data_IF_774349691012
#
_entry.id   IF_774349691012
#
_cell.length_a   1.000
_cell.length_b   1.000
_cell.length_c   1.000
_cell.angle_alpha   90.00
_cell.angle_beta   90.00
_cell.angle_gamma   90.00
#
_symmetry.space_group_name_H-M   'P 1'
#
loop_
_entity.id
_entity.type
_entity.pdbx_description
1 polymer ?
#
# COMPACT_ATOMS: atom_id res chain seq x y z
N UNK A 1 6.72 32.61 -66.32
CA UNK A 1 8.10 33.67 -65.87
C UNK A 1 6.61 34.30 -64.70
N UNK A 2 7.46 34.01 -63.20
CA UNK A 2 8.78 34.17 -62.24
C UNK A 2 8.53 33.36 -61.17
N UNK A 3 9.84 32.53 -60.82
CA UNK A 3 9.54 31.68 -59.65
C UNK A 3 10.43 32.90 -58.74
N UNK A 4 10.27 32.81 -57.41
CA UNK A 4 11.16 33.38 -56.73
C UNK A 4 11.45 32.02 -55.24
N UNK A 5 12.63 31.82 -54.98
CA UNK A 5 12.62 30.74 -54.19
C UNK A 5 13.16 30.94 -52.39
N UNK A 6 12.84 30.01 -51.50
CA UNK A 6 12.28 30.11 -50.11
C UNK A 6 14.13 30.47 -49.30
N UNK A 7 13.84 31.31 -49.05
CA UNK A 7 15.39 31.91 -47.74
C UNK A 7 15.72 30.58 -46.63
N UNK A 8 17.08 30.46 -46.88
CA UNK A 8 17.90 29.55 -46.09
C UNK A 8 17.84 29.88 -44.53
N UNK A 9 17.80 29.39 -44.06
CA UNK A 9 18.17 29.93 -42.33
C UNK A 9 19.04 28.68 -42.15
N UNK A 10 20.41 29.19 -41.45
CA UNK A 10 21.70 28.30 -41.27
C UNK A 10 21.50 27.33 -40.37
N UNK A 11 22.17 26.39 -39.94
CA UNK A 11 22.33 25.56 -39.14
C UNK A 11 23.37 25.55 -38.11
N UNK A 12 23.44 26.16 -37.11
CA UNK A 12 23.85 26.12 -35.99
C UNK A 12 24.74 24.59 -35.04
N UNK A 13 25.49 24.58 -35.37
CA UNK A 13 26.50 23.31 -34.24
C UNK A 13 26.43 23.79 -32.84
N UNK A 14 26.07 23.15 -32.27
CA UNK A 14 26.56 23.61 -30.94
C UNK A 14 27.44 21.93 -30.35
N UNK A 15 28.17 21.76 -30.16
CA UNK A 15 29.24 20.65 -29.75
C UNK A 15 28.49 20.04 -28.47
N UNK A 16 28.54 18.90 -28.13
CA UNK A 16 28.68 18.47 -26.94
C UNK A 16 29.80 17.90 -26.38
N UNK A 17 29.17 18.66 -24.86
CA UNK A 17 30.68 18.70 -23.95
C UNK A 17 29.51 18.05 -22.71
N UNK A 18 30.15 16.25 -22.58
CA UNK A 18 29.59 15.29 -22.00
C UNK A 18 30.04 16.19 -20.55
N UNK A 19 29.56 16.16 -19.29
CA UNK A 19 29.88 16.57 -17.99
C UNK A 19 29.95 15.28 -17.62
N UNK A 20 30.73 14.50 -16.45
CA UNK A 20 30.25 13.19 -15.80
C UNK A 20 29.35 13.88 -14.27
N UNK A 21 28.52 12.76 -14.46
CA UNK A 21 27.98 12.30 -12.92
C UNK A 21 28.84 12.39 -11.83
N UNK A 22 28.99 13.00 -10.41
CA UNK A 22 30.06 12.68 -9.89
C UNK A 22 28.75 11.45 -8.96
N UNK A 23 29.39 10.43 -9.03
CA UNK A 23 29.07 9.03 -7.71
C UNK A 23 29.71 9.57 -6.78
N UNK A 24 29.20 9.14 -5.66
CA UNK A 24 29.59 9.38 -4.20
C UNK A 24 29.42 10.64 -3.26
N UNK A 25 27.68 10.18 -3.00
CA UNK A 25 27.14 10.59 -1.78
C UNK A 25 27.41 9.73 -0.70
N UNK A 26 28.03 10.59 0.40
CA UNK A 26 28.61 10.45 1.56
C UNK A 26 28.12 9.02 2.56
N UNK A 27 28.15 8.26 2.96
CA UNK A 27 27.54 7.44 4.19
C UNK A 27 26.89 8.03 5.32
N UNK A 28 27.33 9.45 5.72
CA UNK A 28 27.67 10.06 7.09
C UNK A 28 25.74 11.04 7.02
N UNK A 29 25.10 10.83 6.03
CA UNK A 29 24.13 11.96 6.29
C UNK A 29 22.62 11.17 6.37
N UNK A 30 22.55 9.84 7.12
CA UNK A 30 21.35 9.15 7.62
C UNK A 30 21.95 9.54 9.53
N UNK A 31 22.19 10.14 9.99
CA UNK A 31 22.13 10.29 11.06
C UNK A 31 21.78 11.37 11.89
N UNK A 32 20.84 11.94 11.67
CA UNK A 32 20.07 13.24 11.85
C UNK A 32 18.35 13.01 12.33
N UNK A 33 18.13 12.20 13.39
CA UNK A 33 16.99 11.56 13.75
C UNK A 33 16.88 12.46 14.84
N UNK A 34 16.66 13.69 15.30
CA UNK A 34 16.45 14.10 16.70
C UNK A 34 15.05 13.49 16.73
N UNK A 35 14.63 12.73 17.32
CA UNK A 35 13.45 12.50 18.55
C UNK A 35 12.50 13.24 18.78
N UNK A 36 11.91 13.15 18.20
CA UNK A 36 10.60 14.34 18.34
C UNK A 36 10.03 14.15 20.03
N UNK A 37 10.86 14.34 20.46
CA UNK A 37 10.67 14.23 22.15
C UNK A 37 9.86 15.46 22.93
N UNK A 38 9.34 16.80 22.14
CA UNK A 38 8.79 17.76 22.47
C UNK A 38 7.17 17.63 22.28
N UNK A 39 6.48 16.71 22.47
CA UNK A 39 4.96 16.98 22.49
C UNK A 39 4.47 17.84 23.42
N UNK A 40 3.78 18.84 23.18
CA UNK A 40 3.02 19.26 24.83
C UNK A 40 1.65 18.22 24.92
N UNK A 41 1.53 17.13 25.22
CA UNK A 41 1.05 16.31 25.61
C UNK A 41 0.70 16.06 26.90
N UNK A 42 -0.01 16.33 27.59
CA UNK A 42 -0.40 15.94 29.32
C UNK A 42 -0.58 14.53 28.99
N UNK A 43 0.90 14.03 30.08
CA UNK A 43 1.12 12.78 30.41
C UNK A 43 0.11 12.15 31.21
N UNK A 44 -1.14 11.59 31.23
CA UNK A 44 -1.21 11.55 32.47
C UNK A 44 -0.82 10.34 33.12
N UNK A 45 -0.15 10.28 34.56
CA UNK A 45 0.51 9.04 35.44
C UNK A 45 -0.73 8.42 35.59
N UNK A 46 -0.56 7.29 34.90
CA UNK A 46 -0.75 6.03 35.91
C UNK A 46 -0.43 5.10 36.62
N UNK A 47 -0.24 4.84 38.18
CA UNK A 47 0.16 3.82 38.90
C UNK A 47 -0.20 2.75 38.11
N UNK A 48 0.42 1.29 38.62
CA UNK A 48 0.37 -0.01 38.12
C UNK A 48 -0.70 -0.87 39.26
N UNK A 49 -1.57 -1.26 38.79
CA UNK A 49 -2.41 -2.12 39.21
C UNK A 49 -1.52 -3.41 39.40
N UNK A 50 -1.74 -4.30 40.28
CA UNK A 50 -0.69 -5.71 40.68
C UNK A 50 -1.94 -6.51 39.87
N UNK A 51 -1.18 -6.69 39.32
CA UNK A 51 -2.19 -8.38 38.77
C UNK A 51 -1.48 -10.30 39.23
N UNK A 52 -2.70 -10.42 39.83
CA UNK A 52 -2.22 -11.47 40.52
C UNK A 52 -2.41 -12.85 38.89
N UNK A 53 -1.49 -13.84 39.30
CA UNK A 53 -1.53 -14.97 38.93
C UNK A 53 -2.63 -15.97 38.72
N UNK A 54 -2.76 -15.99 37.57
CA UNK A 54 -3.87 -17.26 37.32
C UNK A 54 -3.01 -18.01 36.26
N UNK A 55 -3.19 -19.43 36.29
CA UNK A 55 -2.33 -20.68 35.78
C UNK A 55 -3.47 -21.07 34.62
N UNK A 56 -2.45 -21.45 33.31
CA UNK A 56 -3.39 -22.64 32.50
C UNK A 56 -4.29 -22.23 31.43
N UNK A 57 -4.42 -22.13 30.10
CA UNK A 57 -4.83 -22.62 28.92
C UNK A 57 -3.71 -22.72 27.45
N UNK A 58 -3.24 -23.94 26.82
CA UNK A 58 -2.68 -23.92 25.89
C UNK A 58 -3.62 -23.56 24.91
N UNK A 59 -3.93 -22.44 24.12
CA UNK A 59 -4.83 -21.53 23.11
C UNK A 59 -3.87 -20.96 22.12
N UNK A 60 -4.35 -22.16 21.15
CA UNK A 60 -3.85 -21.92 19.57
C UNK A 60 -3.74 -19.94 19.19
N UNK A 61 -2.47 -19.44 19.74
CA UNK A 61 -1.93 -18.38 19.42
C UNK A 61 -0.61 -18.75 18.48
N UNK A 62 -1.30 -18.56 17.58
CA UNK A 62 -0.12 -18.57 16.33
C UNK A 62 0.39 -17.39 16.07
N UNK A 63 0.54 -16.44 17.24
CA UNK A 63 1.64 -15.02 17.02
C UNK A 63 2.81 -15.57 16.90
N UNK A 64 3.67 -15.42 16.53
CA UNK A 64 5.25 -15.30 16.49
C UNK A 64 5.91 -14.39 16.70
N UNK A 65 6.13 -14.31 18.08
CA UNK A 65 6.25 -12.40 19.12
C UNK A 65 7.84 -12.68 18.26
N UNK A 66 7.87 -12.07 16.98
CA UNK A 66 8.79 -10.68 17.31
C UNK A 66 8.89 -9.76 17.10
N UNK A 67 9.06 -8.98 18.54
CA UNK A 67 8.59 -7.56 18.77
C UNK A 67 7.31 -7.33 19.27
N UNK A 68 7.34 -7.47 20.49
CA UNK A 68 6.02 -6.65 21.22
C UNK A 68 5.90 -5.03 21.35
N UNK A 69 5.56 -4.27 21.03
CA UNK A 69 5.49 -2.89 20.78
C UNK A 69 6.16 -2.23 22.01
N UNK A 70 7.58 -1.78 22.12
CA UNK A 70 8.33 -1.58 22.94
C UNK A 70 7.80 -0.25 23.52
N UNK A 71 7.29 0.91 22.71
CA UNK A 71 6.52 1.97 23.11
C UNK A 71 5.59 2.36 23.47
N UNK A 72 5.30 3.07 25.13
CA UNK A 72 4.19 3.13 25.32
C UNK A 72 3.11 3.99 24.40
N UNK A 73 1.63 3.57 24.39
CA UNK A 73 0.94 3.89 23.32
C UNK A 73 1.03 5.41 23.44
N UNK A 74 0.37 6.77 22.87
CA UNK A 74 0.02 7.73 22.46
C UNK A 74 -1.53 8.50 22.84
N UNK A 75 -1.64 8.86 23.85
CA UNK A 75 -2.99 8.87 23.87
C UNK A 75 -3.53 10.34 23.94
N UNK A 76 -4.40 10.92 22.90
CA UNK A 76 -3.89 11.96 22.34
C UNK A 76 -5.90 12.33 21.33
N UNK A 77 -6.71 13.17 22.02
CA UNK A 77 -7.87 13.64 20.83
C UNK A 77 -9.20 12.22 21.54
N UNK A 78 -9.08 11.74 22.59
CA UNK A 78 -9.66 10.86 22.91
C UNK A 78 -9.58 9.50 22.12
N UNK A 79 -8.23 9.33 21.25
CA UNK A 79 -7.73 8.06 20.76
C UNK A 79 -6.81 8.02 21.53
N UNK A 80 -6.41 6.32 21.18
CA UNK A 80 -4.85 5.77 21.37
C UNK A 80 -4.45 5.33 19.84
N UNK A 81 -2.95 5.79 19.88
CA UNK A 81 -2.39 5.77 18.24
C UNK A 81 -1.32 4.74 19.09
N UNK A 82 -0.28 4.73 18.11
CA UNK A 82 0.78 3.57 18.50
C UNK A 82 2.10 4.74 18.61
N UNK A 83 2.95 3.99 19.51
CA UNK A 83 3.69 4.60 20.44
C UNK A 83 4.91 4.87 19.48
N UNK A 84 5.45 4.84 18.51
CA UNK A 84 6.36 5.13 17.69
C UNK A 84 5.70 6.60 17.17
N UNK A 85 4.88 7.15 17.03
CA UNK A 85 3.90 8.27 16.36
C UNK A 85 3.99 7.99 14.58
N UNK A 86 4.69 6.95 14.12
CA UNK A 86 4.62 7.06 12.57
C UNK A 86 3.07 6.64 11.68
N UNK A 87 2.60 5.91 12.65
CA UNK A 87 1.18 5.72 12.17
C UNK A 87 0.43 6.72 12.80
N UNK A 88 0.06 7.43 12.18
CA UNK A 88 -0.78 8.85 11.95
C UNK A 88 -2.40 8.50 12.30
N UNK A 89 -3.13 7.42 12.11
CA UNK A 89 -4.38 7.21 12.28
C UNK A 89 -4.60 6.23 13.69
N UNK A 90 -5.39 6.06 14.76
CA UNK A 90 -6.05 5.63 15.76
C UNK A 90 -5.30 3.89 15.48
N UNK A 91 -5.06 3.89 16.55
CA UNK A 91 -5.35 1.88 17.14
C UNK A 91 -6.33 2.12 17.90
N UNK A 92 -7.78 2.22 17.77
CA UNK A 92 -8.50 1.35 18.80
C UNK A 92 -9.60 1.40 17.88
N UNK A 93 -10.91 1.09 18.72
CA UNK A 93 -12.18 0.65 18.26
C UNK A 93 -12.54 1.35 17.24
N UNK A 94 -12.27 2.92 17.18
CA UNK A 94 -12.82 3.87 16.33
C UNK A 94 -12.39 3.29 15.11
N UNK A 95 -10.72 3.13 14.78
CA UNK A 95 -10.04 2.40 13.58
C UNK A 95 -11.12 1.44 12.84
N UNK A 96 -10.72 0.12 14.22
CA UNK A 96 -11.44 -0.97 13.54
C UNK A 96 -12.67 -0.70 13.10
N UNK A 97 -13.67 -0.30 13.76
CA UNK A 97 -14.87 0.07 13.12
C UNK A 97 -14.77 0.71 11.68
N UNK A 98 -13.95 1.38 11.39
CA UNK A 98 -13.96 2.35 9.92
C UNK A 98 -12.90 0.86 8.99
N UNK A 99 -12.34 0.14 9.70
CA UNK A 99 -11.46 -1.00 8.93
C UNK A 99 -12.53 -2.11 8.04
N UNK A 100 -13.76 -2.30 9.19
CA UNK A 100 -14.29 -3.02 8.94
C UNK A 100 -15.64 -2.95 7.87
N UNK A 101 -16.08 -1.25 8.05
CA UNK A 101 -17.09 -0.57 7.39
C UNK A 101 -16.34 -0.55 5.29
N UNK A 102 -14.83 -0.17 5.94
CA UNK A 102 -14.06 -0.20 4.59
C UNK A 102 -13.58 -1.64 4.18
N UNK A 103 -13.61 -2.73 5.16
CA UNK A 103 -13.61 -4.41 3.91
C UNK A 103 -15.15 -4.46 3.61
N UNK A 104 -16.31 -4.17 3.58
CA UNK A 104 -17.50 -4.36 3.29
C UNK A 104 -17.73 -3.25 2.04
N UNK A 105 -17.00 -2.25 1.92
CA UNK A 105 -16.75 -2.05 0.66
C UNK A 105 -15.87 -2.25 -0.67
N UNK A 106 -14.58 -2.22 -0.50
CA UNK A 106 -13.66 -3.69 -1.10
C UNK A 106 -14.33 -4.62 -1.53
N UNK A 107 -14.94 -5.51 -0.55
CA UNK A 107 -15.94 -6.67 -0.79
C UNK A 107 -16.89 -5.85 -2.56
N UNK A 108 -17.94 -4.81 -1.94
CA UNK A 108 -18.75 -4.30 -2.33
C UNK A 108 -17.66 -4.23 -4.43
N UNK A 109 -16.44 -3.78 -4.38
CA UNK A 109 -16.01 -3.83 -5.20
C UNK A 109 -15.88 -4.46 -6.52
N UNK A 110 -15.38 -5.72 -5.46
CA UNK A 110 -14.77 -7.15 -6.26
C UNK A 110 -16.21 -7.88 -6.02
N UNK A 111 -17.21 -7.85 -6.38
CA UNK A 111 -18.50 -8.47 -6.69
C UNK A 111 -18.74 -9.21 -5.36
N UNK A 112 -18.27 -9.24 -4.30
CA UNK A 112 -18.09 -10.02 -3.30
C UNK A 112 -16.62 -10.84 -2.64
N UNK A 113 -16.12 -10.60 -3.89
CA UNK A 113 -14.53 -11.17 -3.83
C UNK A 113 -13.60 -10.51 -2.47
N UNK A 114 -12.55 -10.78 -2.53
CA UNK A 114 -11.29 -10.34 -1.84
C UNK A 114 -10.08 -9.57 -2.41
N UNK A 115 -10.04 -10.26 -3.57
CA UNK A 115 -8.58 -10.09 -4.18
C UNK A 115 -9.29 -9.28 -5.82
N UNK A 116 -8.80 -8.58 -6.78
CA UNK A 116 -8.89 -8.60 -7.93
C UNK A 116 -8.03 -9.67 -8.72
N UNK A 117 -6.97 -9.78 -8.29
CA UNK A 117 -5.77 -10.85 -9.28
C UNK A 117 -6.58 -11.80 -9.27
N UNK A 118 -6.42 -13.01 -10.31
CA UNK A 118 -6.35 -14.37 -10.49
C UNK A 118 -5.37 -15.46 -10.02
N UNK A 119 -6.01 -16.20 -8.80
CA UNK A 119 -5.11 -16.47 -7.64
C UNK A 119 -5.47 -18.12 -8.45
N UNK A 120 -4.48 -18.90 -8.50
CA UNK A 120 -4.67 -20.18 -9.29
C UNK A 120 -4.86 -21.32 -8.10
N UNK A 121 -5.74 -21.07 -6.86
CA UNK A 121 -5.80 -21.37 -6.19
C UNK A 121 -6.34 -23.19 -5.68
N UNK A 122 -6.99 -23.56 -6.94
CA UNK A 122 -7.59 -24.75 -6.81
C UNK A 122 -5.94 -26.05 -7.44
N UNK A 123 -4.99 -25.31 -7.60
CA UNK A 123 -4.06 -26.28 -7.70
C UNK A 123 -3.18 -26.56 -6.34
N UNK A 124 -3.64 -25.95 -5.36
CA UNK A 124 -3.33 -26.09 -3.97
C UNK A 124 -4.23 -26.71 -3.09
N UNK A 125 -3.49 -27.19 -1.79
CA UNK A 125 -3.99 -28.06 -1.16
C UNK A 125 -3.71 -27.97 0.43
N UNK A 126 -4.81 -28.13 1.66
CA UNK A 126 -3.87 -27.84 3.05
C UNK A 126 -2.74 -28.20 3.22
N UNK A 127 -2.31 -29.42 2.45
CA UNK A 127 -0.67 -29.96 2.40
C UNK A 127 0.11 -29.61 1.54
N UNK A 128 -0.24 -28.72 0.90
CA UNK A 128 0.83 -27.99 -0.42
C UNK A 128 0.14 -26.53 -0.29
N UNK A 129 0.02 -26.02 0.53
CA UNK A 129 -0.36 -24.55 0.55
C UNK A 129 -0.27 -22.84 -0.18
N UNK A 130 -1.35 -22.50 -0.67
CA UNK A 130 -0.69 -21.57 -1.47
C UNK A 130 -0.33 -20.43 -0.25
N UNK A 131 1.00 -20.06 -0.69
CA UNK A 131 1.86 -19.09 0.60
C UNK A 131 1.17 -17.71 0.28
N UNK A 132 0.77 -16.76 1.32
CA UNK A 132 0.24 -15.59 0.95
C UNK A 132 1.03 -14.62 2.41
N UNK A 133 1.46 -13.70 2.23
CA UNK A 133 1.56 -12.74 2.81
C UNK A 133 1.28 -11.20 2.61
N UNK A 134 0.27 -10.67 3.71
CA UNK A 134 -0.69 -9.63 4.11
C UNK A 134 0.19 -8.76 4.67
N UNK A 135 0.33 -7.70 3.94
CA UNK A 135 1.51 -6.07 4.32
C UNK A 135 0.54 -5.44 5.12
N UNK A 136 0.21 -5.01 6.26
CA UNK A 136 -0.12 -4.31 7.05
C UNK A 136 -1.58 -4.75 7.31
N UNK A 137 -1.53 -6.05 8.13
CA UNK A 137 -2.70 -6.79 8.53
C UNK A 137 -3.94 -5.87 8.93
N UNK A 138 -3.45 -5.13 9.79
CA UNK A 138 -4.26 -4.00 10.97
C UNK A 138 -4.90 -4.73 11.93
N UNK A 139 -6.43 -5.08 11.07
CA UNK A 139 -7.79 -5.68 12.34
C UNK A 139 -7.67 -7.69 11.74
N UNK A 140 -6.91 -7.87 10.73
CA UNK A 140 -6.56 -9.37 10.38
C UNK A 140 -7.85 -9.50 9.38
N UNK A 141 -8.82 -8.63 9.43
CA UNK A 141 -10.04 -9.20 8.55
C UNK A 141 -9.94 -9.98 7.77
N UNK A 142 -9.19 -9.67 6.54
CA UNK A 142 -8.92 -9.95 5.20
C UNK A 142 -8.25 -10.80 5.35
N UNK A 143 -7.20 -11.40 5.97
CA UNK A 143 -6.78 -12.69 6.62
C UNK A 143 -7.29 -13.47 6.73
N UNK A 144 -8.41 -13.21 7.83
CA UNK A 144 -9.31 -14.30 8.13
C UNK A 144 -10.41 -14.35 7.54
N UNK A 145 -10.78 -13.94 6.63
CA UNK A 145 -12.12 -14.02 5.80
C UNK A 145 -11.36 -14.77 4.35
N UNK A 146 -9.99 -14.79 3.82
CA UNK A 146 -9.30 -15.23 2.90
C UNK A 146 -9.04 -16.93 3.31
N UNK A 147 -8.80 -16.85 4.52
CA UNK A 147 -8.52 -18.35 5.23
C UNK A 147 -9.66 -19.04 5.57
N UNK A 148 -10.84 -18.52 5.87
CA UNK A 148 -12.15 -19.26 6.13
C UNK A 148 -12.50 -20.02 4.74
N UNK A 149 -12.47 -18.81 3.27
CA UNK A 149 -12.91 -19.25 2.27
C UNK A 149 -12.25 -19.90 1.39
N UNK A 150 -10.48 -20.41 2.01
CA UNK A 150 -9.99 -21.03 0.97
C UNK A 150 -8.80 -21.54 1.90
N UNK A 151 -9.35 -23.07 2.79
CA UNK A 151 -8.72 -23.78 3.75
C UNK A 151 -7.45 -24.38 2.82
N UNK A 152 -6.85 -24.16 1.32
CA UNK A 152 -5.91 -24.26 1.19
C UNK A 152 -4.21 -23.41 1.08
N UNK A 153 -4.98 -22.11 1.43
CA UNK A 153 -4.30 -20.79 1.76
C UNK A 153 -3.17 -20.35 3.04
N UNK A 154 -1.95 -20.40 2.89
CA UNK A 154 -1.43 -20.44 4.32
C UNK A 154 -1.21 -18.41 4.67
N UNK A 155 -1.35 -18.16 5.44
CA UNK A 155 -1.00 -16.59 5.20
C UNK A 155 -0.20 -16.19 6.71
N UNK A 156 0.64 -15.75 6.22
CA UNK A 156 1.32 -14.52 7.65
C UNK A 156 0.78 -13.19 7.24
N UNK A 157 0.37 -12.32 7.95
CA UNK A 157 0.11 -11.19 8.32
C UNK A 157 0.92 -10.36 8.75
N UNK A 158 1.26 -9.34 8.59
CA UNK A 158 2.21 -8.18 9.42
C UNK A 158 1.94 -7.22 9.36
N UNK A 159 1.82 -6.52 10.59
CA UNK A 159 1.61 -5.49 11.09
C UNK A 159 2.77 -5.07 12.11
N UNK A 160 2.74 -3.38 12.22
CA UNK A 160 3.57 -2.44 13.09
C UNK A 160 2.52 -2.87 14.44
N UNK A 161 1.82 -2.85 14.68
CA UNK A 161 1.06 -3.39 16.03
C UNK A 161 0.14 -4.66 16.24
N UNK A 162 0.12 -5.13 17.36
CA UNK A 162 -0.91 -5.69 17.78
C UNK A 162 -2.26 -5.63 18.29
N UNK A 163 -2.08 -3.48 18.56
CA UNK A 163 -3.91 -3.67 19.08
C UNK A 163 -5.31 -3.95 18.53
N UNK A 164 -5.26 -4.09 17.09
CA UNK A 164 -6.23 -4.57 16.44
C UNK A 164 -6.56 -5.51 15.66
N UNK A 165 -4.89 -6.54 16.59
CA UNK A 165 -5.18 -7.76 15.48
C UNK A 165 -5.95 -8.74 16.63
N UNK A 166 -6.88 -9.87 15.73
CA UNK A 166 -7.60 -10.36 16.83
C UNK A 166 -6.95 -11.78 16.93
N UNK A 167 -7.97 -11.80 18.56
CA UNK A 167 -7.16 -13.00 19.31
C UNK A 167 -7.74 -14.38 18.43
N UNK A 168 -8.69 -14.59 18.15
CA UNK A 168 -9.12 -15.70 17.43
C UNK A 168 -9.26 -15.44 15.90
N UNK A 169 -7.40 -16.75 15.68
CA UNK A 169 -7.70 -16.76 14.39
C UNK A 169 -7.38 -18.47 13.42
N UNK A 170 -8.11 -18.34 12.51
CA UNK A 170 -7.85 -19.66 11.86
C UNK A 170 -6.34 -20.37 11.91
N UNK A 171 -6.41 -21.62 12.02
CA UNK A 171 -4.98 -22.62 11.88
C UNK A 171 -4.60 -22.07 10.87
N UNK A 172 -4.05 -21.49 9.68
CA UNK A 172 -3.52 -21.53 8.23
C UNK A 172 -3.62 -19.55 8.61
N UNK A 173 -3.64 -19.18 9.09
CA UNK A 173 -3.38 -17.87 9.26
C UNK A 173 -2.23 -17.39 10.76
N UNK A 174 -1.14 -16.65 10.61
CA UNK A 174 -0.15 -16.31 11.42
C UNK A 174 0.18 -15.20 11.40
N UNK A 175 0.40 -14.00 12.70
CA UNK A 175 0.67 -12.85 12.48
C UNK A 175 1.53 -12.12 13.07
N UNK A 176 2.62 -11.47 12.84
CA UNK A 176 3.50 -10.87 13.01
C UNK A 176 3.48 -9.56 13.17
N UNK A 177 4.22 -9.29 14.73
CA UNK A 177 4.52 -7.78 14.42
C UNK A 177 5.72 -7.63 14.24
N UNK A 178 5.18 -6.72 13.14
CA UNK A 178 6.72 -6.50 11.74
C UNK A 178 6.53 -4.93 11.44
N UNK A 179 7.51 -3.92 11.22
CA UNK A 179 7.18 -2.70 10.49
C UNK A 179 7.53 -3.05 9.17
N UNK A 180 6.88 -3.02 8.16
CA UNK A 180 6.66 -3.51 6.49
C UNK A 180 8.27 -2.78 6.33
N UNK A 181 8.46 -1.96 6.30
CA UNK A 181 10.27 -1.19 6.64
C UNK A 181 11.51 -1.90 7.02
N UNK A 182 11.29 -2.68 7.49
CA UNK A 182 12.22 -3.35 8.07
C UNK A 182 12.73 -4.88 6.90
N UNK A 183 14.19 -5.42 6.88
CA UNK A 183 14.16 -6.72 6.45
C UNK A 183 13.18 -7.47 6.83
N UNK A 184 12.79 -8.58 5.65
CA UNK A 184 11.60 -9.74 5.73
C UNK A 184 12.71 -10.57 5.93
N UNK A 185 12.06 -12.08 6.17
CA UNK A 185 12.82 -13.14 6.43
C UNK A 185 13.14 -13.44 5.12
N UNK A 186 13.91 -14.02 4.78
CA UNK A 186 13.75 -14.73 3.26
C UNK A 186 12.86 -16.16 2.73
N UNK A 187 11.73 -15.58 3.01
CA UNK A 187 11.12 -16.88 1.89
C UNK A 187 10.08 -15.95 1.13
N UNK A 188 9.47 -16.91 0.41
CA UNK A 188 8.98 -16.70 -0.99
C UNK A 188 7.37 -17.15 -1.00
N UNK A 189 6.85 -16.25 -1.41
CA UNK A 189 4.97 -16.00 -1.34
C UNK A 189 4.43 -16.35 -2.85
N UNK A 190 3.50 -17.25 -3.35
CA UNK A 190 2.99 -17.14 -4.14
C UNK A 190 2.43 -16.16 -4.48
N UNK A 191 1.55 -15.51 -3.68
CA UNK A 191 0.58 -13.80 -3.19
C UNK A 191 1.47 -12.99 -2.05
N UNK A 192 1.42 -11.59 -2.88
CA UNK A 192 1.52 -10.49 -1.64
C UNK A 192 0.87 -9.70 -1.41
N UNK A 193 0.20 -9.21 -0.45
CA UNK A 193 -1.18 -8.51 -0.78
C UNK A 193 -0.56 -7.06 0.10
N UNK A 194 -1.11 -5.92 -0.38
CA UNK A 194 -1.48 -4.87 0.10
C UNK A 194 -2.46 -4.27 0.24
N UNK A 195 -3.53 -3.47 1.50
CA UNK A 195 -4.33 -2.50 1.31
C UNK A 195 -4.23 -2.17 2.12
N UNK A 196 -4.81 -0.55 1.61
CA UNK A 196 -4.82 0.78 2.36
C UNK A 196 -4.05 1.14 3.24
N UNK A 197 -2.56 0.66 3.00
CA UNK A 197 -1.78 0.95 4.03
C UNK A 197 -1.26 2.04 3.89
N UNK A 198 -1.69 3.38 2.95
CA UNK A 198 -0.86 4.59 2.60
C UNK A 198 -1.34 5.36 5.10
N UNK A 199 -2.21 4.79 6.11
CA UNK A 199 -2.34 5.04 6.85
C UNK A 199 -1.38 4.58 7.89
N UNK A 200 -0.34 3.30 7.74
CA UNK A 200 0.53 2.87 7.73
C UNK A 200 1.73 3.24 8.17
N UNK A 201 1.90 4.50 8.42
CA UNK A 201 3.80 5.20 8.16
C UNK A 201 4.25 4.71 7.23
N UNK A 202 4.43 4.25 6.08
CA UNK A 202 4.85 4.01 4.96
C UNK A 202 5.75 5.05 4.34
N UNK A 203 6.76 5.21 3.99
CA UNK A 203 7.82 6.64 3.54
C UNK A 203 7.90 6.49 2.37
N UNK A 204 8.79 5.16 2.14
CA UNK A 204 9.05 4.60 1.05
C UNK A 204 8.57 3.42 0.02
N UNK A 205 7.75 3.85 -0.54
CA UNK A 205 6.58 3.12 -1.29
C UNK A 205 7.54 2.30 -2.50
N UNK A 206 8.36 2.95 -3.24
CA UNK A 206 9.60 2.16 -3.91
C UNK A 206 9.81 0.94 -3.15
N UNK A 207 10.73 1.25 -2.36
CA UNK A 207 12.00 0.28 -1.76
C UNK A 207 10.77 -0.85 -0.63
N UNK A 208 9.05 -0.60 -0.76
CA UNK A 208 8.42 -1.54 -0.23
C UNK A 208 8.01 -2.41 -1.46
N UNK A 209 7.89 -2.04 -2.62
CA UNK A 209 7.41 -2.77 -3.57
C UNK A 209 8.38 -3.53 -4.09
N UNK A 210 9.48 -3.10 -4.25
CA UNK A 210 10.99 -3.71 -4.49
C UNK A 210 10.63 -4.77 -3.72
N UNK A 211 10.66 -4.62 -2.02
CA UNK A 211 10.69 -5.93 -1.18
C UNK A 211 10.09 -6.90 -1.40
N UNK A 212 8.67 -6.57 -1.58
CA UNK A 212 7.82 -7.30 -2.09
C UNK A 212 7.78 -7.96 -2.65
N UNK A 213 8.44 -7.33 -4.12
CA UNK A 213 8.40 -8.09 -5.82
C UNK A 213 9.60 -9.45 -5.31
N UNK A 214 10.82 -8.66 -4.78
CA UNK A 214 11.60 -9.80 -4.34
C UNK A 214 11.58 -11.22 -3.87
N UNK A 215 10.44 -11.00 -2.28
CA UNK A 215 9.72 -12.10 -1.63
C UNK A 215 8.92 -12.99 -2.64
N UNK A 216 8.27 -12.58 -4.05
CA UNK A 216 7.35 -13.48 -4.39
C UNK A 216 8.51 -14.20 -5.41
N UNK A 217 7.66 -15.74 -5.18
CA UNK A 217 7.90 -16.79 -5.96
C UNK A 217 7.67 -16.33 -7.70
N UNK A 218 9.02 -17.10 -8.77
CA UNK A 218 8.70 -17.21 -10.01
C UNK A 218 7.15 -17.33 -10.19
N UNK A 219 6.64 -16.20 -11.18
CA UNK A 219 5.55 -16.71 -11.48
C UNK A 219 4.36 -15.65 -10.47
N UNK A 220 4.72 -15.78 -9.33
CA UNK A 220 3.93 -15.14 -8.21
C UNK A 220 3.33 -13.23 -8.26
N UNK A 221 2.49 -13.49 -7.97
CA UNK A 221 1.73 -12.19 -7.70
C UNK A 221 1.48 -11.07 -6.83
N UNK A 222 1.22 -9.73 -6.90
CA UNK A 222 1.14 -9.09 -5.83
C UNK A 222 0.46 -7.93 -6.00
N UNK A 223 -0.38 -7.63 -5.54
CA UNK A 223 -2.36 -6.66 -5.36
C UNK A 223 -1.58 -5.48 -4.53
N UNK A 224 -1.45 -4.40 -4.93
CA UNK A 224 -1.70 -3.29 -4.52
C UNK A 224 -2.75 -2.53 -4.22
N UNK A 225 -3.90 -2.17 -2.89
CA UNK A 225 -5.18 -1.67 -3.54
C UNK A 225 -5.31 -0.64 -2.25
N UNK A 226 -5.86 0.53 -2.93
CA UNK A 226 -6.04 1.88 -2.14
C UNK A 226 -7.21 2.38 -2.46
N UNK A 227 -7.73 3.20 -1.44
CA UNK A 227 -8.89 4.09 -1.63
C UNK A 227 -7.73 5.38 -1.51
N UNK A 228 -7.87 5.90 -2.66
CA UNK A 228 -7.09 7.88 -2.82
C UNK A 228 -7.64 8.91 -1.58
N UNK A 229 -7.32 9.40 -0.96
CA UNK A 229 -7.75 10.22 -0.09
C UNK A 229 -8.19 11.28 0.06
N UNK A 230 -8.53 11.45 -1.43
CA UNK A 230 -9.32 12.42 -2.62
C UNK A 230 -10.57 12.40 -2.47
N UNK A 231 -11.23 11.72 -1.43
CA UNK A 231 -12.31 11.71 -1.52
C UNK A 231 -13.68 12.83 -2.19
N UNK A 232 -13.28 14.15 -2.26
CA UNK A 232 -13.93 15.31 -2.65
C UNK A 232 -13.20 15.56 -4.39
N UNK A 233 -13.50 15.18 -5.02
CA UNK A 233 -12.57 14.89 -5.86
C UNK A 233 -13.90 15.84 -6.67
N UNK A 234 -14.32 17.13 -6.94
CA UNK A 234 -15.59 17.58 -8.09
C UNK A 234 -15.37 17.85 -9.21
N UNK A 235 -14.36 17.41 -9.97
CA UNK A 235 -13.96 17.08 -11.55
C UNK A 235 -12.99 15.65 -12.25
N UNK A 236 -14.77 15.42 -12.43
CA UNK A 236 -14.60 13.87 -13.45
C UNK A 236 -13.10 14.45 -14.40
N UNK A 237 -12.46 14.99 -14.90
CA UNK A 237 -11.54 15.27 -15.36
C UNK A 237 -10.26 14.69 -15.03
N UNK A 238 -9.93 13.39 -15.22
CA UNK A 238 -9.16 13.36 -15.40
C UNK A 238 -8.23 13.58 -15.64
N UNK A 239 -7.23 13.94 -14.96
CA UNK A 239 -5.92 14.25 -15.55
C UNK A 239 -4.89 15.35 -14.39
N UNK A 240 -5.62 15.34 -13.72
CA UNK A 240 -4.87 16.66 -12.32
C UNK A 240 -4.37 15.95 -11.18
N UNK A 241 -3.26 15.53 -11.56
CA UNK A 241 -2.47 14.97 -10.52
C UNK A 241 -1.71 15.81 -9.21
N UNK A 242 -2.48 17.03 -10.00
CA UNK A 242 -1.93 17.56 -8.63
C UNK A 242 -3.18 18.57 -8.04
N UNK A 243 -3.15 19.72 -6.90
CA UNK A 243 -4.46 20.54 -6.21
C UNK A 243 -3.90 21.71 -7.37
N UNK A 244 -2.93 21.76 -8.17
CA UNK A 244 -2.87 23.14 -8.88
C UNK A 244 -3.81 23.57 -9.62
N UNK A 245 -5.00 24.14 -9.26
CA UNK A 245 -5.55 24.57 -10.76
C UNK A 245 -6.75 25.27 -9.63
N UNK A 246 -6.97 25.71 -8.55
CA UNK A 246 -8.12 26.89 -8.64
C UNK A 246 -6.87 28.75 -8.05
N UNK A 247 -6.56 28.84 -8.87
CA UNK A 247 -6.74 30.60 -8.78
C UNK A 247 -7.77 30.90 -9.33
N UNK A 248 -8.90 30.89 -8.36
CA UNK A 248 -10.06 31.22 -8.75
C UNK A 248 -11.32 31.01 -7.57
N UNK A 249 -12.16 31.94 -8.10
CA UNK A 249 -13.49 32.17 -6.65
C UNK A 249 -13.28 30.68 -5.87
N UNK A 250 -13.90 31.08 -5.09
CA UNK A 250 -14.03 30.05 -3.87
C UNK A 250 -15.62 29.26 -4.43
N UNK A 251 -15.43 27.65 -4.91
CA UNK A 251 -16.48 27.71 -5.09
C UNK A 251 -18.04 27.52 -4.17
N UNK A 252 -19.13 27.68 -4.96
CA UNK A 252 -20.47 27.79 -4.01
C UNK A 252 -20.62 26.61 -2.96
N UNK A 253 -20.29 25.44 -3.74
CA UNK A 253 -20.48 24.14 -3.15
C UNK A 253 -19.23 23.80 -2.56
N UNK A 254 -18.74 22.65 -1.73
CA UNK A 254 -18.02 22.11 -1.56
C UNK A 254 -16.04 23.06 -1.08
N UNK A 255 -17.03 23.80 -0.61
CA UNK A 255 -15.72 24.56 0.00
C UNK A 255 -14.88 23.85 1.34
N UNK A 256 -15.67 23.80 1.79
CA UNK A 256 -14.90 23.04 3.17
C UNK A 256 -14.24 21.94 2.61
N UNK A 257 -14.97 20.97 2.16
CA UNK A 257 -14.29 19.69 1.77
C UNK A 257 -13.03 19.98 0.44
N UNK A 258 -12.81 21.13 -0.02
CA UNK A 258 -11.90 21.19 -1.01
C UNK A 258 -10.52 21.66 -0.09
N UNK A 259 -11.02 23.04 0.96
CA UNK A 259 -10.15 23.41 2.12
C UNK A 259 -9.47 21.98 2.65
N UNK A 260 -9.99 21.51 3.26
CA UNK A 260 -9.76 19.93 3.85
C UNK A 260 -8.99 18.96 3.00
N UNK A 261 -8.93 19.05 1.77
CA UNK A 261 -8.25 18.41 0.83
C UNK A 261 -6.86 18.76 0.51
N UNK A 262 -6.40 20.81 0.06
CA UNK A 262 -5.97 21.16 0.77
C UNK A 262 -5.02 20.98 2.19
N UNK A 263 -5.10 21.19 3.04
CA UNK A 263 -4.86 20.75 4.26
C UNK A 263 -4.30 19.58 4.48
N UNK A 264 -4.94 18.62 4.17
CA UNK A 264 -4.71 17.06 4.25
C UNK A 264 -3.42 17.30 3.34
N UNK A 265 -3.13 17.39 2.15
CA UNK A 265 -2.18 17.43 1.23
C UNK A 265 -0.69 18.42 2.11
N UNK A 266 -0.90 19.64 2.86
CA UNK A 266 -0.50 20.36 3.03
C UNK A 266 0.54 20.03 4.17
N UNK A 267 -0.72 18.84 5.11
CA UNK A 267 0.46 18.56 5.67
C UNK A 267 0.83 17.23 5.60
N UNK A 268 0.26 16.47 4.99
CA UNK A 268 0.96 15.27 4.66
C UNK A 268 2.39 15.38 4.01
N UNK A 269 3.04 16.71 3.14
CA UNK A 269 3.66 17.41 2.33
C UNK A 269 4.61 17.46 3.61
N UNK A 270 4.46 18.13 4.57
CA UNK A 270 5.19 19.20 5.07
C UNK A 270 5.88 17.34 6.29
N UNK A 271 5.28 16.49 6.54
CA UNK A 271 5.44 15.05 7.48
C UNK A 271 6.57 14.41 6.52
N UNK A 272 6.27 14.63 5.13
CA UNK A 272 7.23 13.76 4.33
C UNK A 272 6.28 12.39 4.24
N UNK A 273 5.25 12.71 4.13
CA UNK A 273 4.13 11.18 4.26
C UNK A 273 3.54 11.43 2.78
N UNK A 274 3.58 10.66 1.86
CA UNK A 274 3.12 10.03 0.58
C UNK A 274 1.63 9.38 0.82
N UNK A 275 0.63 10.38 0.83
CA UNK A 275 -1.17 9.44 1.59
C UNK A 275 -1.90 8.52 -0.66
N UNK A 276 -0.89 9.13 -0.93
CA UNK A 276 -1.78 9.13 -2.58
C UNK A 276 -0.75 8.88 -3.26
N UNK A 277 0.61 7.34 -3.15
CA UNK A 277 1.12 6.38 -3.89
C UNK A 277 0.53 6.04 -5.02
N UNK A 278 -0.67 6.14 -5.24
CA UNK A 278 -0.94 4.66 -6.09
C UNK A 278 -0.78 5.33 -7.72
N UNK A 279 -0.74 6.74 -8.35
CA UNK A 279 -0.21 7.30 -9.19
C UNK A 279 1.45 6.22 -10.15
N UNK A 280 1.88 6.40 -8.87
CA UNK A 280 3.49 5.89 -9.21
C UNK A 280 3.61 4.45 -9.11
N UNK A 281 3.02 3.66 -8.57
CA UNK A 281 2.87 2.23 -8.35
C UNK A 281 3.12 1.49 -9.57
N UNK A 282 2.27 1.53 -10.72
CA UNK A 282 2.84 0.87 -11.98
C UNK A 282 4.06 1.04 -12.51
N UNK A 283 4.88 2.70 -12.50
CA UNK A 283 6.09 2.61 -12.82
C UNK A 283 6.96 1.90 -11.78
N UNK A 284 6.77 2.57 -10.88
CA UNK A 284 7.66 1.06 -9.64
C UNK A 284 7.65 0.13 -9.91
N UNK A 285 6.47 -0.62 -10.12
CA UNK A 285 6.80 -2.35 -10.56
C UNK A 285 7.42 -2.63 -12.10
N UNK A 286 6.83 -1.43 -13.14
CA UNK A 286 7.93 -2.15 -14.21
C UNK A 286 8.91 -1.50 -14.22
N UNK A 287 9.61 -0.62 -13.28
CA UNK A 287 11.23 -0.46 -13.17
C UNK A 287 11.86 -1.78 -12.58
N UNK A 288 10.95 -2.11 -11.92
CA UNK A 288 11.78 -3.55 -10.99
C UNK A 288 11.60 -5.10 -11.41
N UNK A 289 10.94 -4.69 -12.92
CA UNK A 289 10.53 -5.58 -13.96
C UNK A 289 9.58 -6.84 -13.85
N UNK A 290 8.49 -6.14 -12.86
CA UNK A 290 6.97 -6.64 -13.15
C UNK A 290 6.31 -7.10 -14.20
N UNK A 291 5.90 -8.04 -14.65
CA UNK A 291 5.08 -7.95 -16.06
C UNK A 291 3.60 -8.27 -15.86
N UNK A 292 2.82 -8.50 -16.63
CA UNK A 292 1.43 -8.14 -16.47
C UNK A 292 0.30 -7.24 -15.58
N UNK A 293 1.09 -6.11 -15.61
CA UNK A 293 0.77 -4.69 -14.83
C UNK A 293 -0.31 -4.27 -14.93
N UNK A 294 -1.43 -4.95 -14.38
CA UNK A 294 -2.96 -3.96 -14.77
C UNK A 294 -3.46 -3.30 -13.45
N UNK A 295 -4.19 -2.16 -13.93
CA UNK A 295 -4.81 -1.41 -12.86
C UNK A 295 -6.13 -1.32 -13.52
N UNK A 296 -7.09 -1.35 -12.45
CA UNK A 296 -8.47 -1.32 -12.17
C UNK A 296 -8.53 0.14 -11.21
N UNK A 297 -9.89 0.68 -11.83
CA UNK A 297 -9.99 1.98 -10.94
C UNK A 297 -11.52 1.91 -10.83
N UNK A 298 -12.20 1.65 -9.47
CA UNK A 298 -13.62 1.51 -9.13
C UNK A 298 -13.47 3.37 -8.61
N UNK A 299 -14.84 4.12 -9.58
CA UNK A 299 -14.98 5.64 -9.74
C UNK A 299 -16.31 5.54 -8.45
N UNK A 300 -16.20 6.18 -7.14
CA UNK A 300 -17.32 5.68 -6.62
C UNK A 300 -18.09 6.92 -5.89
N UNK A 301 -19.18 7.59 -6.19
CA UNK A 301 -19.79 8.61 -5.92
C UNK A 301 -20.06 8.91 -4.12
N UNK A 302 -19.58 9.87 -3.47
CA UNK A 302 -19.83 9.50 -1.70
C UNK A 302 -21.09 9.78 -1.45
N UNK A 303 -22.34 10.24 -2.26
CA UNK A 303 -23.89 10.39 -2.30
C UNK A 303 -24.06 8.94 -3.61
N UNK A 304 -25.05 8.95 -3.02
CA UNK A 304 -25.60 8.16 -4.24
C UNK A 304 -26.74 9.02 -5.30
N UNK A 305 -25.73 9.76 -6.21
CA UNK A 305 -26.57 10.04 -7.79
C UNK A 305 -26.22 8.99 -8.85
N UNK A 306 -25.65 7.42 -8.91
CA UNK A 306 -26.09 6.65 -9.18
C UNK A 306 -27.33 6.41 -9.69
N UNK A 307 -28.05 5.49 -10.51
CA UNK A 307 -29.10 5.19 -11.17
C UNK A 307 -29.17 3.74 -10.78
N UNK A 308 -27.87 2.96 -10.61
CA UNK A 308 -28.15 1.26 -10.09
C UNK A 308 -27.95 1.32 -9.10
N UNK A 309 -28.18 -0.17 -8.64
CA UNK A 309 -28.52 0.12 -7.22
C UNK A 309 -27.04 -0.71 -6.86
N UNK A 310 -25.87 -1.05 -7.48
CA UNK A 310 -24.73 -1.63 -6.69
C UNK A 310 -23.81 -0.18 -6.57
N UNK A 311 -24.06 0.65 -7.28
CA UNK A 311 -23.24 1.97 -7.53
C UNK A 311 -23.96 2.43 -6.20
N UNK A 312 -25.03 2.56 -6.09
CA UNK A 312 -25.74 3.60 -4.70
C UNK A 312 -25.48 2.40 -3.55
N UNK A 313 -25.19 1.61 -3.49
CA UNK A 313 -24.68 0.67 -1.97
C UNK A 313 -23.30 0.79 -2.20
N UNK A 314 -22.00 1.00 -3.09
CA UNK A 314 -21.15 1.13 -2.54
C UNK A 314 -21.20 2.78 -2.11
N UNK A 315 -21.69 3.68 -2.68
CA UNK A 315 -22.03 5.12 -1.88
C UNK A 315 -22.59 5.20 -0.78
N UNK A 316 -23.55 4.30 -0.49
CA UNK A 316 -23.38 4.33 1.29
C UNK A 316 -22.91 4.01 1.81
N UNK A 317 -22.23 2.78 1.70
CA UNK A 317 -21.03 2.13 2.18
C UNK A 317 -19.77 3.22 2.29
N UNK A 318 -19.44 4.05 1.52
CA UNK A 318 -18.13 4.53 1.08
C UNK A 318 -18.71 6.00 1.92
N UNK A 319 -20.15 6.57 1.89
CA UNK A 319 -20.18 7.53 2.91
C UNK A 319 -20.22 6.94 4.43
N UNK A 320 -20.55 6.02 5.14
CA UNK A 320 -20.33 5.45 6.20
C UNK A 320 -18.91 5.50 6.82
N UNK A 321 -18.12 5.39 5.82
CA UNK A 321 -16.78 5.17 5.77
C UNK A 321 -16.14 6.57 6.13
N UNK A 322 -16.65 7.23 5.07
CA UNK A 322 -16.24 8.69 5.41
C UNK A 322 -16.52 9.21 6.57
N UNK A 323 -17.48 9.19 7.03
CA UNK A 323 -17.82 10.07 8.33
C UNK A 323 -17.18 8.81 9.60
N UNK A 324 -17.05 8.09 9.86
CA UNK A 324 -16.33 7.13 10.60
C UNK A 324 -14.47 7.96 10.37
N UNK A 325 -14.19 7.52 8.86
CA UNK A 325 -12.69 8.05 8.60
C UNK A 325 -12.20 9.91 9.32
N UNK A 326 -12.99 10.64 9.33
CA UNK A 326 -12.65 11.81 9.13
C UNK A 326 -11.66 12.54 10.33
N UNK A 327 -12.01 12.23 11.53
CA UNK A 327 -11.70 12.37 12.98
C UNK A 327 -10.36 11.21 12.90
N UNK A 328 -10.91 10.35 12.21
CA UNK A 328 -9.46 8.79 12.85
C UNK A 328 -8.10 9.36 11.42
N UNK A 329 -8.41 10.08 10.70
CA UNK A 329 -7.45 10.82 9.66
C UNK A 329 -6.69 11.83 9.71
N UNK A 330 -7.71 12.67 10.45
CA UNK A 330 -7.29 13.84 10.48
C UNK A 330 -6.71 14.43 11.94
N UNK A 331 -6.74 14.45 12.61
CA UNK A 331 -6.66 14.89 14.31
C UNK A 331 -5.06 14.93 14.52
N UNK A 332 -4.71 13.94 14.49
CA UNK A 332 -3.18 13.68 14.78
C UNK A 332 -2.32 14.68 13.51
N UNK A 333 -2.01 14.16 11.97
CA UNK A 333 -1.98 14.39 10.66
C UNK A 333 -1.71 16.34 11.06
N UNK A 334 -2.72 16.50 11.87
CA UNK A 334 -3.27 18.37 11.43
C UNK A 334 -2.63 18.74 13.05
N UNK A 335 -2.50 18.11 14.27
CA UNK A 335 -2.01 18.33 15.07
C UNK A 335 -0.44 18.46 15.46
N UNK A 336 0.33 17.23 14.93
CA UNK A 336 1.53 17.41 14.20
C UNK A 336 1.91 18.48 13.78
N UNK A 337 0.50 18.61 12.36
CA UNK A 337 1.05 19.81 11.14
C UNK A 337 0.57 21.36 11.96
N UNK A 338 0.48 21.53 13.30
CA UNK A 338 0.26 22.83 13.94
C UNK A 338 -0.85 23.30 14.24
N UNK A 339 -1.94 23.31 13.44
CA UNK A 339 -3.13 23.11 13.89
C UNK A 339 -3.88 23.45 15.02
N UNK A 340 -4.63 23.81 15.55
CA UNK A 340 -5.22 24.01 16.61
C UNK A 340 -6.95 22.86 16.50
N UNK A 341 -6.68 21.70 17.56
CA UNK A 341 -7.76 21.17 17.67
C UNK A 341 -9.30 21.38 17.23
N UNK A 342 -9.19 22.43 18.25
CA UNK A 342 -10.82 23.61 17.71
C UNK A 342 -11.07 23.99 16.27
N UNK A 343 -10.06 24.82 15.80
CA UNK A 343 -9.52 24.76 14.51
C UNK A 343 -10.24 23.33 13.29
N UNK A 344 -9.58 22.46 13.60
CA UNK A 344 -9.41 21.24 13.13
C UNK A 344 -11.02 20.81 12.98
N UNK A 345 -11.44 20.34 14.20
CA UNK A 345 -13.27 20.40 14.67
C UNK A 345 -13.98 20.88 13.69
N UNK A 346 -13.71 21.89 13.93
CA UNK A 346 -14.32 23.54 13.06
C UNK A 346 -14.74 23.21 11.51
N UNK A 347 -13.39 22.75 11.08
CA UNK A 347 -13.28 22.31 9.91
C UNK A 347 -14.19 21.10 9.24
N UNK A 348 -13.98 19.62 10.01
CA UNK A 348 -14.48 18.84 10.14
C UNK A 348 -16.29 18.93 10.37
N UNK A 349 -16.49 20.05 11.08
CA UNK A 349 -17.98 19.96 10.99
C UNK A 349 -18.34 20.72 9.76
N UNK A 350 -17.52 21.42 9.06
CA UNK A 350 -17.87 21.86 7.95
C UNK A 350 -18.19 21.23 6.64
N UNK A 351 -16.89 20.24 6.55
CA UNK A 351 -17.20 19.55 5.39
C UNK A 351 -18.17 18.15 5.72
N UNK A 352 -19.10 18.40 7.24
CA UNK A 352 -19.65 17.11 7.46
C UNK A 352 -20.99 17.49 6.59
N UNK A 353 -20.79 19.08 6.89
CA UNK A 353 -22.33 19.76 6.59
C UNK A 353 -22.12 20.06 5.18
N UNK A 354 -21.28 20.09 4.25
CA UNK A 354 -21.58 20.03 3.01
C UNK A 354 -21.71 18.67 2.21
N UNK A 355 -21.21 17.82 3.30
CA UNK A 355 -21.84 16.11 2.88
C UNK A 355 -23.10 15.85 2.76
N UNK A 356 -23.65 16.70 3.46
CA UNK A 356 -25.18 17.03 3.72
C UNK A 356 -25.95 17.12 2.45
N UNK A 357 -25.17 18.26 1.68
CA UNK A 357 -25.66 18.92 0.48
C UNK A 357 -26.29 18.20 -0.48
N UNK A 358 -27.09 17.00 -1.24
CA UNK A 358 -27.14 16.61 -2.41
C UNK A 358 -26.51 17.34 -3.77
N UNK A 359 -26.33 18.70 -3.92
CA UNK A 359 -25.46 19.32 -5.13
C UNK A 359 -24.32 18.93 -4.94
N UNK A 360 -23.60 18.58 -3.85
CA UNK A 360 -22.08 18.01 -3.91
C UNK A 360 -21.93 16.87 -4.60
N UNK A 361 -21.17 16.85 -6.06
CA UNK A 361 -21.10 15.27 -6.55
C UNK A 361 -19.73 15.49 -6.05
N UNK A 362 -19.14 14.73 -5.18
CA UNK A 362 -17.95 14.30 -4.75
C UNK A 362 -18.07 12.94 -5.37
N UNK A 363 -16.60 12.71 -5.87
CA UNK A 363 -15.92 10.94 -5.93
C UNK A 363 -14.73 10.70 -5.18
N UNK A 364 -14.85 9.45 -4.76
CA UNK A 364 -13.63 8.91 -4.62
C UNK A 364 -13.53 7.74 -5.17
N UNK A 365 -11.89 7.38 -5.45
CA UNK A 365 -11.10 6.19 -6.38
C UNK A 365 -11.00 5.00 -5.45
N UNK A 366 -11.15 3.85 -6.20
CA UNK A 366 -11.16 2.72 -5.46
C UNK A 366 -9.93 1.94 -6.36
N UNK A 367 -9.08 1.92 -6.25
CA UNK A 367 -7.42 1.37 -7.54
C UNK A 367 -7.18 0.30 -6.70
N UNK A 368 -7.44 -1.06 -7.83
CA UNK A 368 -6.53 -1.91 -7.73
C UNK A 368 -5.49 -2.48 -8.80
N UNK A 369 -4.41 -2.62 -7.75
CA UNK A 369 -3.22 -2.89 -9.40
C UNK A 369 -2.69 -4.18 -9.01
N UNK A 370 -2.78 -5.12 -9.78
CA UNK A 370 -1.97 -6.23 -9.71
C UNK A 370 -0.60 -6.80 -10.79
N UNK A 371 0.70 -7.28 -10.98
CA UNK A 371 1.39 -7.26 -11.04
C UNK A 371 2.20 -8.90 -11.24
N UNK A 372 2.68 -9.23 -12.09
CA UNK A 372 2.94 -10.45 -11.62
C UNK A 372 4.81 -11.02 -11.99
N UNK A 373 5.52 -11.86 -11.11
CA UNK A 373 7.06 -11.90 -11.56
C UNK A 373 6.76 -13.04 -12.10
N UNK A 374 8.05 -12.38 -13.10
CA UNK A 374 7.74 -13.48 -13.98
C UNK A 374 8.61 -14.80 -13.83
N UNK A 375 7.82 -15.82 -14.94
CA UNK A 375 8.54 -16.90 -14.24
C UNK A 375 9.82 -17.75 -14.37
N UNK A 376 10.44 -17.10 -15.00
CA UNK A 376 11.72 -17.26 -15.54
C UNK A 376 12.88 -17.89 -16.64
N UNK A 377 14.06 -17.73 -17.01
CA UNK A 377 13.96 -18.39 -18.00
C UNK A 377 14.34 -19.59 -17.17
N UNK A 378 13.72 -21.28 -17.81
CA UNK A 378 14.26 -22.63 -17.37
C UNK A 378 15.51 -22.42 -17.28
N UNK A 379 16.27 -22.73 -16.22
CA UNK A 379 17.86 -22.94 -16.13
C UNK A 379 17.87 -24.37 -17.08
N UNK A 380 18.57 -24.65 -18.05
CA UNK A 380 18.75 -25.74 -18.38
C UNK A 380 19.27 -26.84 -17.66
N UNK A 381 18.24 -27.73 -17.60
CA UNK A 381 18.74 -28.84 -16.32
C UNK A 381 19.89 -29.68 -16.83
N UNK A 382 20.43 -29.74 -15.54
CA UNK A 382 21.91 -29.99 -15.76
C UNK A 382 22.16 -31.73 -16.46
N UNK A 383 20.95 -32.27 -16.38
CA UNK A 383 20.73 -33.78 -17.50
C UNK A 383 21.03 -33.43 -19.17
N UNK A 384 20.97 -31.77 -19.16
CA UNK A 384 21.17 -31.74 -20.63
C UNK A 384 22.75 -31.46 -21.21
N UNK A 385 23.34 -31.13 -19.84
CA UNK A 385 24.96 -30.67 -19.67
C UNK A 385 25.92 -31.89 -20.35
N UNK A 386 25.65 -32.82 -19.39
CA UNK A 386 26.27 -34.01 -19.83
C UNK A 386 25.89 -35.05 -20.87
N UNK A 387 24.67 -34.97 -21.45
CA UNK A 387 24.57 -35.29 -22.83
C UNK A 387 25.56 -34.42 -24.22
N UNK A 388 25.81 -33.14 -23.67
CA UNK A 388 26.35 -32.32 -24.55
C UNK A 388 28.10 -32.59 -24.49
N UNK A 389 28.22 -33.06 -22.95
CA UNK A 389 29.62 -32.83 -23.28
C UNK A 389 30.22 -34.37 -23.90
N UNK A 390 28.97 -35.01 -23.82
CA UNK A 390 29.38 -36.72 -24.43
C UNK A 390 29.65 -37.15 -25.55
N UNK A 391 28.94 -36.06 -26.19
CA UNK A 391 28.61 -35.93 -27.64
C UNK A 391 30.26 -35.37 -28.62
N UNK A 392 30.41 -34.67 -27.62
CA UNK A 392 31.92 -33.88 -28.34
C UNK A 392 33.18 -34.47 -28.11
N UNK A 393 32.85 -35.13 -26.84
CA UNK A 393 34.05 -36.51 -26.85
C UNK A 393 34.26 -37.58 -27.42
N UNK A 394 33.11 -37.72 -28.47
CA UNK A 394 33.03 -39.01 -29.43
C UNK A 394 33.55 -38.74 -31.13
N UNK A 395 33.87 -37.21 -31.32
CA UNK A 395 34.54 -36.82 -32.78
C UNK A 395 35.93 -36.52 -32.66
N UNK A 396 36.37 -37.13 -31.27
CA UNK A 396 37.88 -36.84 -31.77
C UNK A 396 38.63 -38.11 -31.51
N UNK A 397 38.92 -39.18 -32.38
CA UNK A 397 39.94 -39.81 -32.86
C UNK A 397 40.15 -40.14 -34.13
N UNK A 398 41.79 -39.59 -35.05
CA UNK A 398 42.15 -39.58 -35.98
C UNK A 398 42.47 -40.90 -36.84
N UNK A 399 41.84 -41.47 -37.65
CA UNK A 399 42.06 -42.51 -38.65
C UNK A 399 43.77 -42.99 -38.45
N UNK A 400 43.88 -43.83 -38.28
CA UNK A 400 45.23 -44.38 -38.64
C UNK A 400 45.42 -45.22 -39.91
N UNK A 401 45.66 -44.42 -40.78
CA UNK A 401 45.46 -44.62 -42.26
C UNK A 401 46.75 -45.98 -42.72
N UNK A 402 46.41 -47.23 -43.42
CA UNK A 402 47.21 -47.97 -43.62
C UNK A 402 47.78 -47.61 -45.12
N UNK A 403 48.64 -47.48 -45.47
CA UNK A 403 49.29 -47.52 -46.69
C UNK A 403 50.37 -48.27 -46.59
N UNK A 404 50.64 -49.72 -47.65
CA UNK A 404 51.86 -50.34 -47.48
C UNK A 404 53.00 -49.74 -48.55
N UNK A 405 54.28 -49.94 -48.51
CA UNK A 405 55.17 -50.62 -49.07
C UNK A 405 56.53 -50.30 -48.75
#
# INVERSE_FOLDING_TARGET
MTGLAPTRRRKSAASSTTTPLPHDIPRDAIDGCHVVQDLPVAIDDVSPAEDEDADLSDTCSNFSSVSEDSLPPIRAYNHTYHGSGQVMTPNDDSEAHRMAVQHELFQLCLDGGLVDAKLPLENHTPENPFQILDVGAGSGIWARDMAQRHPQVNILGIDMTRAMLPNDVPANVTFEIANVMDPWPPHLYDFIHMRNLVGGGVRDWQSLLARAFAHLKPGGQLEFTEIRPRFFDLNHSSQVDQPNGMAGAKPDIGAACLEYEMAFWQMSTKMGVDFDPTPQVPKWLSAIGAESIRERVDWLPVKSWGNDPITRKKGEVLNKMINCSLENWTLMLFGLGGWEETATRTLMDRVMEELKDPKLKSIAQVTFITARKPLGTPEPSAETAEDSEAAEATETAPEASRHAE
#
